data_IF_686209186473
#
_entry.id   IF_686209186473
#
_cell.length_a   1.000
_cell.length_b   1.000
_cell.length_c   1.000
_cell.angle_alpha   90.00
_cell.angle_beta   90.00
_cell.angle_gamma   90.00
#
_symmetry.space_group_name_H-M   'P 1'
#
loop_
_entity.id
_entity.type
_entity.pdbx_description
1 polymer ?
#
# COMPACT_ATOMS: atom_id res chain seq x y z
N UNK A 1 -12.76 45.65 25.14
CA UNK A 1 -12.24 44.65 24.44
C UNK A 1 -13.08 44.33 23.22
N UNK A 2 -12.89 44.47 22.01
CA UNK A 2 -13.99 44.65 21.02
C UNK A 2 -14.48 43.41 20.28
N UNK A 3 -15.62 42.85 20.19
CA UNK A 3 -16.12 41.50 20.14
C UNK A 3 -15.09 41.13 18.29
N UNK A 4 -15.01 42.12 17.70
CA UNK A 4 -14.40 41.73 16.06
C UNK A 4 -12.70 41.37 16.49
N UNK A 5 -11.90 41.58 17.53
CA UNK A 5 -10.52 40.39 17.75
C UNK A 5 -10.96 39.15 18.29
N UNK A 6 -12.37 39.11 18.83
CA UNK A 6 -12.39 37.22 18.81
C UNK A 6 -12.26 36.55 17.57
N UNK A 7 -13.65 37.02 17.04
CA UNK A 7 -13.46 36.59 15.11
C UNK A 7 -12.95 36.77 14.49
N UNK A 8 -11.79 37.48 14.68
CA UNK A 8 -10.47 37.37 13.72
C UNK A 8 -9.68 36.36 14.79
N UNK A 9 -9.36 36.00 15.70
CA UNK A 9 -8.59 34.93 16.35
C UNK A 9 -9.38 33.84 16.49
N UNK A 10 -10.90 33.52 15.56
CA UNK A 10 -11.27 32.36 15.53
C UNK A 10 -11.30 31.88 14.24
N UNK A 11 -10.92 32.96 13.08
CA UNK A 11 -11.28 32.79 11.64
C UNK A 11 -10.00 32.48 11.60
N UNK A 12 -8.75 32.41 12.38
CA UNK A 12 -7.29 32.28 12.57
C UNK A 12 -6.84 31.40 12.90
N UNK A 13 -7.87 30.74 13.89
CA UNK A 13 -7.35 29.16 14.64
C UNK A 13 -8.38 28.16 13.48
N UNK A 14 -9.57 28.54 12.92
CA UNK A 14 -10.09 27.67 12.22
C UNK A 14 -9.45 27.37 10.55
N UNK A 15 -8.44 28.70 10.33
CA UNK A 15 -7.51 28.29 8.91
C UNK A 15 -6.42 27.51 9.82
N UNK A 16 -5.62 27.48 10.45
CA UNK A 16 -4.51 26.84 11.26
C UNK A 16 -5.21 25.29 11.23
N UNK A 17 -6.42 25.05 12.09
CA UNK A 17 -6.98 23.56 11.76
C UNK A 17 -7.15 23.05 10.22
N UNK A 18 -7.67 24.67 9.48
CA UNK A 18 -7.33 23.67 8.51
C UNK A 18 -5.72 23.20 7.21
N UNK A 19 -5.06 24.05 7.61
CA UNK A 19 -3.79 23.76 7.08
C UNK A 19 -3.22 22.55 8.07
N UNK A 20 -3.93 21.65 8.91
CA UNK A 20 -3.04 20.46 9.37
C UNK A 20 -3.23 19.62 8.13
N UNK A 21 -1.88 18.92 8.48
CA UNK A 21 -1.51 18.01 7.30
C UNK A 21 -2.48 16.69 7.07
N UNK A 22 -2.83 16.00 5.88
CA UNK A 22 -3.75 15.34 5.55
C UNK A 22 -3.11 14.17 6.25
N UNK A 23 -4.21 13.47 7.19
CA UNK A 23 -3.71 11.81 8.46
C UNK A 23 -3.17 11.13 6.93
N UNK A 24 -2.22 10.67 6.96
CA UNK A 24 -1.78 9.55 6.34
C UNK A 24 -1.30 8.93 6.65
N UNK A 25 -1.94 7.07 6.60
CA UNK A 25 -1.35 6.35 7.31
C UNK A 25 -1.26 4.99 6.07
N UNK A 26 -0.43 4.07 7.09
CA UNK A 26 0.02 2.88 5.90
C UNK A 26 0.55 2.16 6.81
N UNK A 27 0.16 0.70 6.80
CA UNK A 27 0.28 -0.47 7.62
C UNK A 27 0.44 -1.84 6.77
N UNK A 28 1.61 -2.74 7.39
CA UNK A 28 1.56 -4.06 6.57
C UNK A 28 0.91 -4.58 7.88
N UNK A 29 0.12 -5.89 7.43
CA UNK A 29 -0.56 -6.59 8.47
C UNK A 29 0.04 -8.24 7.97
N UNK A 30 0.28 -8.99 8.51
CA UNK A 30 0.76 -10.27 8.03
C UNK A 30 -0.36 -11.52 9.01
N UNK A 31 -0.67 -12.51 8.37
CA UNK A 31 -1.81 -13.30 8.99
C UNK A 31 -2.67 -14.26 8.16
N UNK A 32 -3.95 -14.24 7.99
CA UNK A 32 -4.44 -15.68 7.34
C UNK A 32 -5.59 -15.43 6.76
N UNK A 33 -5.89 -15.72 5.49
CA UNK A 33 -7.58 -15.99 5.12
C UNK A 33 -7.96 -17.41 5.13
N UNK A 34 -8.77 -17.57 5.66
CA UNK A 34 -9.18 -19.10 6.26
C UNK A 34 -7.81 -19.75 6.65
N UNK A 35 -7.43 -20.91 5.84
CA UNK A 35 -6.08 -21.63 6.66
C UNK A 35 -5.10 -20.87 5.57
N UNK A 36 -5.04 -20.16 4.77
CA UNK A 36 -3.59 -19.72 4.17
C UNK A 36 -3.39 -18.13 4.60
N UNK A 37 -1.80 -18.34 4.59
CA UNK A 37 -1.23 -17.35 4.85
C UNK A 37 -0.82 -16.00 3.86
N UNK A 38 -1.67 -14.85 4.36
CA UNK A 38 -1.43 -13.58 3.74
C UNK A 38 -0.95 -12.36 3.88
N UNK A 39 -0.23 -11.28 3.31
CA UNK A 39 -0.10 -10.25 3.59
C UNK A 39 -0.52 -9.39 3.30
N UNK A 40 -1.11 -8.04 3.15
CA UNK A 40 -1.62 -6.90 3.42
C UNK A 40 -0.84 -5.39 3.79
N UNK A 41 -1.05 -5.15 2.74
CA UNK A 41 -0.69 -3.82 2.62
C UNK A 41 -1.67 -2.55 2.52
N UNK A 42 -2.15 -1.87 3.15
CA UNK A 42 -2.91 -0.97 3.51
C UNK A 42 -2.21 0.80 3.93
N UNK A 43 -3.42 1.67 2.86
CA UNK A 43 -2.84 2.85 3.48
C UNK A 43 -4.61 3.56 3.66
N UNK A 44 -4.73 4.51 4.37
CA UNK A 44 -5.46 5.46 4.55
C UNK A 44 -4.81 6.77 4.29
N UNK A 45 -6.00 7.62 3.78
CA UNK A 45 -5.81 9.01 3.18
C UNK A 45 -6.52 9.85 3.18
N UNK A 46 -7.49 10.92 4.10
CA UNK A 46 -8.78 11.28 3.88
C UNK A 46 -9.70 10.49 4.34
N UNK A 47 -9.52 9.54 4.78
CA UNK A 47 -10.64 8.68 5.04
C UNK A 47 -10.87 7.44 3.83
N UNK A 48 -10.25 7.66 2.96
CA UNK A 48 -9.71 7.05 1.82
C UNK A 48 -9.15 5.83 1.78
N UNK A 49 -9.42 4.64 2.35
CA UNK A 49 -8.84 3.17 2.22
C UNK A 49 -8.32 2.73 0.68
N UNK A 50 -6.86 2.24 0.56
CA UNK A 50 -6.42 1.76 -0.39
C UNK A 50 -5.33 0.59 -0.24
N UNK A 51 -5.48 -0.59 -0.63
CA UNK A 51 -4.66 -1.89 -0.48
C UNK A 51 -4.49 -2.86 -1.01
N UNK A 52 -3.28 -3.55 -0.87
CA UNK A 52 -3.17 -4.73 -1.77
C UNK A 52 -2.39 -5.74 -0.96
N UNK A 53 -3.22 -6.98 -1.48
CA UNK A 53 -3.20 -7.96 -0.33
C UNK A 53 -2.47 -9.54 -1.36
N UNK A 54 -1.58 -10.16 -0.70
CA UNK A 54 -1.09 -11.69 -1.71
C UNK A 54 -1.21 -12.55 -0.52
N UNK A 55 -1.45 -13.80 -0.96
CA UNK A 55 -1.14 -15.27 -0.24
C UNK A 55 0.15 -15.27 -0.42
N UNK A 56 1.18 -15.66 0.37
CA UNK A 56 2.57 -15.58 0.79
C UNK A 56 2.44 -17.08 -0.19
N UNK A 57 1.71 -18.04 -0.36
CA UNK A 57 2.11 -19.26 -1.42
C UNK A 57 1.82 -18.47 -2.90
N UNK A 58 1.19 -18.06 -3.09
CA UNK A 58 1.06 -17.85 -4.69
C UNK A 58 1.69 -16.28 -5.00
N UNK A 59 1.61 -15.76 -4.22
CA UNK A 59 2.77 -14.48 -4.70
C UNK A 59 2.18 -13.71 -5.46
N UNK A 60 0.98 -13.37 -5.81
CA UNK A 60 0.23 -12.88 -6.93
C UNK A 60 -0.58 -11.50 -6.13
N UNK A 61 -0.15 -10.29 -6.21
CA UNK A 61 -0.80 -9.11 -5.34
C UNK A 61 -2.06 -9.29 -5.79
N UNK A 62 -2.99 -9.11 -4.90
CA UNK A 62 -4.43 -8.69 -5.59
C UNK A 62 -5.07 -7.15 -4.94
N UNK A 63 -5.22 -6.49 -5.62
CA UNK A 63 -5.81 -5.13 -5.80
C UNK A 63 -7.10 -4.85 -4.88
N UNK A 64 -7.44 -3.93 -3.80
CA UNK A 64 -8.40 -3.54 -3.22
C UNK A 64 -9.08 -2.39 -3.91
N UNK A 65 -10.43 -2.55 -4.44
CA UNK A 65 -10.91 -1.30 -4.69
C UNK A 65 -10.67 -0.12 -3.88
N UNK A 66 -10.12 0.91 -3.79
CA UNK A 66 -10.40 2.44 -3.26
C UNK A 66 -11.73 2.33 -2.56
N UNK A 67 -11.78 2.30 -1.36
CA UNK A 67 -12.99 2.50 -0.53
C UNK A 67 -13.09 3.89 0.13
N UNK A 68 -14.14 4.98 0.80
CA UNK A 68 -14.11 5.56 1.57
C UNK A 68 -15.25 4.68 3.07
N UNK A 69 -14.03 5.20 3.73
CA UNK A 69 -14.63 4.81 5.31
C UNK A 69 -14.27 5.88 6.24
N UNK A 70 -15.42 6.42 6.44
CA UNK A 70 -15.87 7.50 7.53
C UNK A 70 -15.91 7.16 9.07
N UNK A 71 -15.86 5.41 9.39
CA UNK A 71 -16.22 4.66 11.08
C UNK A 71 -15.05 3.49 10.97
N UNK A 72 -14.45 3.51 11.89
CA UNK A 72 -13.59 2.74 12.30
C UNK A 72 -14.14 1.64 12.34
N UNK A 73 -15.11 1.26 12.98
CA UNK A 73 -15.83 0.21 13.40
C UNK A 73 -15.71 -1.01 12.05
N UNK A 74 -15.93 -0.65 10.96
CA UNK A 74 -16.09 -1.83 10.09
C UNK A 74 -15.53 -1.26 8.59
N UNK A 75 -14.86 -1.39 7.73
CA UNK A 75 -14.29 -1.11 6.87
C UNK A 75 -14.67 -2.55 5.76
N UNK A 76 -15.11 -1.84 4.78
CA UNK A 76 -15.32 -3.23 3.33
C UNK A 76 -14.72 -2.62 2.17
N UNK A 77 -13.62 -3.70 1.79
CA UNK A 77 -12.95 -3.30 0.83
C UNK A 77 -13.63 -4.47 -0.30
N UNK A 78 -13.53 -4.16 -1.54
CA UNK A 78 -13.96 -5.30 -2.64
C UNK A 78 -11.91 -5.65 -3.33
N UNK A 79 -12.36 -7.23 -3.95
CA UNK A 79 -11.75 -7.52 -4.08
C UNK A 79 -11.14 -7.28 -5.76
N UNK A 80 -10.73 -7.00 -6.14
CA UNK A 80 -10.67 -7.22 -7.75
C UNK A 80 -9.72 -8.17 -8.55
N UNK A 81 -10.78 -9.07 -9.72
CA UNK A 81 -10.06 -9.72 -10.66
C UNK A 81 -8.64 -8.95 -11.34
N UNK A 82 -8.43 -9.54 -12.05
CA UNK A 82 -7.17 -8.71 -13.25
C UNK A 82 -7.75 -7.72 -14.38
N UNK A 83 -9.02 -8.32 -14.35
CA UNK A 83 -9.94 -7.13 -15.44
C UNK A 83 -10.96 -5.68 -14.62
N UNK A 84 -10.37 -5.94 -13.06
CA UNK A 84 -10.09 -4.75 -12.75
C UNK A 84 -12.08 -4.96 -11.83
N UNK A 85 -12.48 -5.83 -11.81
CA UNK A 85 -13.81 -6.08 -11.70
C UNK A 85 -14.07 -6.65 -10.12
N UNK A 86 -15.16 -6.04 -9.48
CA UNK A 86 -15.17 -6.82 -8.23
C UNK A 86 -15.59 -8.65 -7.98
N UNK A 87 -14.99 -9.20 -7.57
CA UNK A 87 -14.87 -10.87 -6.78
C UNK A 87 -14.98 -11.21 -5.82
N UNK A 88 -14.97 -10.65 -4.74
CA UNK A 88 -14.91 -10.90 -3.30
C UNK A 88 -15.24 -8.95 -2.68
N UNK A 89 -15.29 -9.54 -1.20
CA UNK A 89 -15.37 -8.66 -0.34
C UNK A 89 -14.62 -9.01 0.71
N UNK A 90 -13.53 -8.27 1.51
CA UNK A 90 -13.20 -8.38 2.39
C UNK A 90 -13.62 -7.07 3.41
N UNK A 91 -14.28 -8.08 4.59
CA UNK A 91 -14.61 -6.83 5.51
C UNK A 91 -13.78 -7.13 6.82
N UNK A 92 -13.47 -5.99 7.36
CA UNK A 92 -12.44 -5.78 8.31
C UNK A 92 -12.95 -4.72 9.95
N UNK A 93 -13.23 -5.67 10.70
CA UNK A 93 -13.96 -5.06 12.01
C UNK A 93 -12.80 -4.22 12.94
N UNK A 94 -12.92 -2.92 13.22
CA UNK A 94 -12.11 -2.37 13.64
C UNK A 94 -10.36 -2.18 13.70
N UNK A 95 -10.66 -2.36 11.80
CA UNK A 95 -9.06 -2.13 11.54
C UNK A 95 -9.47 -0.45 11.53
N UNK A 96 -8.05 -0.16 12.33
CA UNK A 96 -7.59 0.92 12.39
C UNK A 96 -5.72 0.64 12.08
N UNK A 97 -4.94 1.29 11.00
CA UNK A 97 -3.81 1.78 10.97
C UNK A 97 -3.02 2.16 11.69
N UNK A 98 -2.70 1.72 12.96
CA UNK A 98 -2.86 2.25 14.30
C UNK A 98 -1.85 1.27 15.45
N UNK A 99 -1.25 1.17 16.38
CA UNK A 99 -0.69 0.57 17.35
C UNK A 99 -1.77 0.22 18.33
N UNK A 100 -2.37 0.89 18.34
CA UNK A 100 -3.52 1.04 19.36
C UNK A 100 -4.47 -0.42 18.78
N UNK A 101 -4.28 -0.69 17.83
CA UNK A 101 -4.84 -1.82 17.42
C UNK A 101 -4.28 -2.90 16.32
N UNK A 102 -3.61 -3.64 16.77
CA UNK A 102 -2.64 -4.25 16.59
C UNK A 102 -3.31 -5.45 15.29
N UNK A 103 -4.25 -6.12 16.18
CA UNK A 103 -4.93 -7.30 15.79
C UNK A 103 -6.34 -6.97 14.90
N UNK A 104 -6.52 -7.47 13.56
CA UNK A 104 -7.63 -6.88 12.97
C UNK A 104 -7.95 -8.31 12.39
N UNK A 105 -8.78 -8.66 12.45
CA UNK A 105 -10.14 -10.20 12.65
C UNK A 105 -11.44 -9.14 11.56
N UNK A 106 -11.71 -10.17 10.97
CA UNK A 106 -12.46 -9.86 9.85
C UNK A 106 -13.18 -11.19 9.09
N UNK A 107 -14.05 -10.94 7.59
CA UNK A 107 -14.40 -11.99 6.57
C UNK A 107 -13.58 -11.55 5.47
N UNK A 108 -14.05 -12.58 4.49
CA UNK A 108 -13.26 -12.37 3.11
C UNK A 108 -15.08 -13.20 2.01
N UNK A 109 -15.85 -12.66 1.65
CA UNK A 109 -16.52 -13.28 1.27
C UNK A 109 -16.90 -13.01 -0.43
N UNK A 110 -16.88 -14.39 -1.13
CA UNK A 110 -17.01 -14.26 -2.66
C UNK A 110 -18.37 -13.99 -3.08
N UNK A 111 -18.58 -13.28 -4.47
CA UNK A 111 -19.29 -12.68 -5.02
C UNK A 111 -20.04 -13.48 -5.92
N UNK A 112 -19.75 -14.95 -6.10
CA UNK A 112 -19.94 -15.86 -7.03
C UNK A 112 -20.60 -16.74 -6.38
N UNK A 113 -20.30 -17.05 -5.21
CA UNK A 113 -20.28 -18.50 -4.46
C UNK A 113 -20.90 -18.26 -3.16
N UNK A 114 -20.88 -17.04 -2.43
CA UNK A 114 -21.39 -16.64 -0.98
C UNK A 114 -20.60 -17.04 -0.19
N UNK A 115 -19.66 -18.13 -0.59
CA UNK A 115 -18.29 -18.56 0.72
C UNK A 115 -17.80 -17.82 1.41
N UNK A 116 -17.92 -17.82 2.86
CA UNK A 116 -17.22 -16.43 3.43
C UNK A 116 -16.13 -17.65 4.24
N UNK A 117 -14.79 -16.56 4.20
CA UNK A 117 -13.52 -16.96 5.37
C UNK A 117 -13.17 -16.34 5.97
N UNK A 118 -13.01 -16.54 7.09
CA UNK A 118 -12.41 -15.86 8.30
C UNK A 118 -11.13 -15.10 7.96
N UNK A 119 -10.73 -13.74 7.98
CA UNK A 119 -9.31 -13.18 8.19
C UNK A 119 -9.03 -12.81 9.59
N UNK A 120 -8.09 -13.47 9.83
CA UNK A 120 -7.45 -12.60 11.17
C UNK A 120 -5.90 -12.76 10.58
N UNK A 121 -5.31 -10.95 11.05
CA UNK A 121 -4.23 -10.60 11.02
C UNK A 121 -3.39 -9.84 12.06
N UNK A 122 -2.23 -9.26 11.56
CA UNK A 122 -1.28 -8.70 13.21
C UNK A 122 -0.53 -7.87 12.01
N UNK A 123 -0.63 -6.35 12.78
CA UNK A 123 -0.14 -5.47 12.29
C UNK A 123 1.35 -5.93 12.42
N UNK A 124 2.30 -5.70 11.28
CA UNK A 124 3.89 -5.87 11.44
C UNK A 124 4.49 -5.20 11.49
N UNK A 125 4.17 -3.77 10.73
CA UNK A 125 4.73 -2.52 10.63
C UNK A 125 3.78 -1.26 9.91
N UNK A 126 4.30 0.14 10.45
CA UNK A 126 3.62 1.28 10.17
C UNK A 126 4.73 1.88 9.45
N UNK A 127 4.09 2.58 8.26
CA UNK A 127 4.97 3.54 7.70
C UNK A 127 4.19 4.85 8.05
N UNK A 128 5.18 5.96 8.08
CA UNK A 128 4.51 7.73 7.92
C UNK A 128 3.44 8.00 9.64
N UNK A 129 3.54 6.85 10.34
CA UNK A 129 2.41 7.16 11.50
C UNK A 129 3.34 7.43 12.88
N UNK A 130 4.38 6.59 13.41
CA UNK A 130 5.08 7.04 14.61
C UNK A 130 6.58 6.54 14.32
N UNK A 131 7.18 7.86 14.71
CA UNK A 131 8.58 7.76 14.96
C UNK A 131 9.38 7.43 16.18
N UNK A 132 8.40 6.78 17.38
CA UNK A 132 8.73 6.25 18.46
C UNK A 132 9.18 5.14 18.45
N UNK A 133 8.88 4.25 17.72
CA UNK A 133 8.60 2.84 17.33
C UNK A 133 10.25 2.29 16.45
N UNK A 134 10.96 1.14 16.80
CA UNK A 134 12.00 0.69 16.23
C UNK A 134 11.09 0.18 14.63
N UNK A 135 11.67 0.63 13.81
CA UNK A 135 10.73 0.20 12.73
C UNK A 135 11.53 -0.40 12.02
N UNK A 136 11.70 -1.75 11.71
CA UNK A 136 12.42 -2.55 10.73
C UNK A 136 12.53 -2.01 9.41
N UNK A 137 13.20 -2.21 8.44
CA UNK A 137 13.06 -2.13 7.20
C UNK A 137 11.74 -3.07 6.82
N UNK A 138 10.41 -2.22 6.01
CA UNK A 138 9.33 -3.10 5.81
C UNK A 138 9.13 -2.82 4.27
N UNK A 139 8.69 -3.91 3.85
CA UNK A 139 8.57 -3.95 2.32
C UNK A 139 6.75 -3.79 2.00
N UNK A 140 7.00 -2.77 1.60
CA UNK A 140 5.27 -2.40 1.27
C UNK A 140 4.81 -3.15 -0.48
N UNK A 141 4.37 -4.07 -0.37
CA UNK A 141 3.56 -4.91 -1.60
C UNK A 141 3.35 -3.91 -2.70
N UNK A 142 3.22 -3.70 -3.50
CA UNK A 142 2.54 -3.03 -4.97
C UNK A 142 1.77 -4.15 -5.53
N UNK A 143 0.38 -3.38 -6.21
CA UNK A 143 -0.52 -4.57 -6.50
C UNK A 143 0.37 -4.62 -8.59
N UNK A 144 0.61 -3.97 -8.76
CA UNK A 144 1.25 -3.89 -10.23
C UNK A 144 2.24 -4.98 -10.00
N UNK A 145 2.03 -6.30 -11.03
CA UNK A 145 3.04 -7.58 -11.15
C UNK A 145 2.62 -8.23 -12.52
N UNK A 146 3.59 -8.94 -12.89
CA UNK A 146 3.92 -9.34 -14.11
C UNK A 146 3.33 -10.99 -13.69
N UNK A 147 3.36 -11.58 -14.81
CA UNK A 147 3.27 -13.02 -14.99
C UNK A 147 4.69 -13.77 -14.27
N UNK A 148 5.69 -13.23 -14.27
CA UNK A 148 6.80 -13.97 -13.98
C UNK A 148 7.19 -12.93 -12.32
N UNK A 149 7.22 -11.75 -12.08
CA UNK A 149 7.49 -11.22 -10.88
C UNK A 149 6.40 -10.77 -10.13
N UNK A 150 6.68 -10.13 -9.14
CA UNK A 150 6.41 -9.23 -8.36
C UNK A 150 7.16 -8.06 -7.57
N UNK A 151 6.42 -7.24 -7.40
CA UNK A 151 7.45 -5.73 -6.31
C UNK A 151 6.75 -5.18 -5.14
N UNK A 152 8.05 -5.05 -4.74
CA UNK A 152 8.15 -4.23 -3.03
C UNK A 152 8.59 -2.75 -3.51
N UNK A 153 8.27 -2.56 -2.09
CA UNK A 153 8.94 -1.39 -1.78
C UNK A 153 9.60 -1.19 -0.75
N UNK A 154 10.83 -1.65 -0.57
CA UNK A 154 11.42 -1.30 0.78
C UNK A 154 11.28 0.12 1.60
N UNK A 155 10.65 0.48 2.54
CA UNK A 155 10.77 1.23 3.67
C UNK A 155 11.95 1.66 4.59
N UNK A 156 12.94 2.46 4.83
CA UNK A 156 13.47 2.79 5.86
C UNK A 156 13.24 3.26 6.91
N UNK A 157 12.70 2.28 8.41
CA UNK A 157 12.40 3.23 9.22
C UNK A 157 11.02 4.65 8.51
N UNK A 158 11.39 5.09 9.30
CA UNK A 158 10.46 6.55 9.06
C UNK A 158 11.02 7.37 7.87
N UNK A 159 11.84 7.11 6.91
CA UNK A 159 12.05 7.68 5.97
C UNK A 159 10.75 7.41 4.84
N UNK A 160 10.36 8.67 4.80
CA UNK A 160 9.43 8.53 3.99
C UNK A 160 9.85 8.55 1.98
N UNK A 161 11.13 8.56 1.97
CA UNK A 161 11.81 8.61 0.66
C UNK A 161 11.80 7.11 0.27
N UNK A 162 11.24 6.81 -1.14
CA UNK A 162 11.20 5.62 -1.56
C UNK A 162 12.58 5.52 -2.22
N UNK A 163 13.69 5.27 -2.02
CA UNK A 163 14.94 4.94 -2.48
C UNK A 163 15.38 3.63 -3.66
N UNK A 164 14.17 2.70 -3.31
CA UNK A 164 14.46 1.25 -4.22
C UNK A 164 12.79 1.03 -4.60
N UNK A 165 13.41 -0.04 -5.52
CA UNK A 165 11.94 -1.07 -5.90
C UNK A 165 12.69 -2.55 -5.89
N UNK A 166 12.39 -3.43 -5.45
CA UNK A 166 12.69 -5.03 -5.40
C UNK A 166 11.56 -5.43 -5.81
N UNK A 167 12.61 -6.09 -7.16
CA UNK A 167 11.77 -7.08 -7.83
C UNK A 167 11.72 -8.93 -7.69
N UNK A 168 10.97 -8.92 -7.61
CA UNK A 168 10.55 -10.63 -6.71
C UNK A 168 10.52 -11.45 -7.73
N UNK A 169 10.72 -12.83 -7.87
CA UNK A 169 10.26 -13.77 -8.89
C UNK A 169 9.36 -14.42 -7.89
N UNK A 170 8.11 -14.59 -8.83
CA UNK A 170 7.19 -15.26 -7.98
C UNK A 170 7.10 -16.61 -7.98
N UNK A 171 7.98 -17.75 -8.65
CA UNK A 171 8.03 -19.06 -8.82
C UNK A 171 8.59 -19.17 -7.66
N UNK A 172 10.41 -18.43 -7.32
CA UNK A 172 11.54 -19.19 -6.14
C UNK A 172 10.89 -18.22 -4.64
N UNK A 173 9.90 -17.05 -5.05
CA UNK A 173 9.70 -16.01 -3.48
C UNK A 173 11.04 -15.10 -3.72
N UNK A 174 12.18 -15.36 -4.33
CA UNK A 174 13.45 -14.98 -4.11
C UNK A 174 13.48 -13.39 -4.80
N UNK A 175 14.06 -12.60 -4.08
CA UNK A 175 14.56 -11.25 -4.67
C UNK A 175 15.65 -11.52 -5.88
N UNK A 176 15.26 -10.87 -7.15
CA UNK A 176 15.64 -11.21 -8.96
C UNK A 176 16.85 -9.87 -8.50
N UNK A 177 16.21 -8.22 -8.91
CA UNK A 177 16.76 -7.60 -8.42
C UNK A 177 16.26 -6.15 -7.51
N UNK A 178 17.29 -5.58 -7.13
CA UNK A 178 17.04 -4.37 -6.38
C UNK A 178 17.45 -2.44 -7.40
N UNK A 179 16.35 -2.21 -8.01
CA UNK A 179 16.24 -1.01 -8.82
C UNK A 179 16.49 0.09 -7.75
N UNK A 180 17.66 0.87 -7.82
CA UNK A 180 18.20 1.82 -6.81
C UNK A 180 17.11 3.47 -7.33
N UNK A 181 16.29 4.08 -6.63
CA UNK A 181 16.19 5.15 -7.61
C UNK A 181 17.14 6.23 -7.49
N UNK A 182 17.01 7.07 -7.86
CA UNK A 182 18.28 8.65 -8.48
C UNK A 182 18.36 8.93 -6.66
N UNK A 183 19.73 9.89 -6.91
CA UNK A 183 19.97 10.58 -4.93
C UNK A 183 18.19 11.24 -4.40
N UNK A 184 17.79 12.03 -5.07
CA UNK A 184 16.63 12.45 -4.64
C UNK A 184 15.41 11.41 -3.93
N UNK A 185 15.51 10.07 -4.28
CA UNK A 185 14.42 8.87 -4.23
C UNK A 185 12.82 9.81 -4.77
N UNK A 186 11.93 9.33 -4.22
CA UNK A 186 10.62 9.27 -4.40
C UNK A 186 9.78 9.60 -3.08
N UNK A 187 8.49 10.74 -2.55
CA UNK A 187 8.66 10.36 -1.91
C UNK A 187 7.49 9.81 -1.62
N UNK A 188 7.17 9.21 -0.85
CA UNK A 188 6.04 7.96 -0.19
C UNK A 188 4.66 8.80 -0.03
N UNK A 189 3.65 8.90 -1.01
CA UNK A 189 2.82 9.21 -1.40
C UNK A 189 1.40 8.29 -0.60
N UNK A 190 1.46 7.26 -0.57
CA UNK A 190 0.26 6.36 -0.39
C UNK A 190 0.64 4.95 -0.78
N UNK A 191 0.27 3.84 -0.33
CA UNK A 191 -0.21 2.89 -1.03
C UNK A 191 0.34 2.47 -2.38
N UNK A 192 0.24 1.48 -3.09
CA UNK A 192 0.34 1.22 -4.84
C UNK A 192 0.49 2.31 -5.15
N UNK A 193 2.16 2.75 -5.85
CA UNK A 193 2.66 3.65 -6.10
C UNK A 193 3.07 3.51 -7.75
N UNK A 194 3.55 2.12 -7.68
CA UNK A 194 4.52 1.44 -8.65
C UNK A 194 3.55 1.13 -9.55
N UNK A 195 3.47 1.58 -11.13
CA UNK A 195 2.94 1.57 -12.39
C UNK A 195 4.03 0.33 -13.58
N UNK A 196 3.14 -0.48 -13.97
CA UNK A 196 3.70 -1.28 -15.20
C UNK A 196 3.32 -1.35 -16.11
N UNK A 197 4.20 -1.16 -17.32
CA UNK A 197 3.52 -0.96 -18.53
C UNK A 197 4.33 -1.74 -19.20
N UNK A 198 3.43 -2.80 -19.87
CA UNK A 198 3.89 -3.48 -20.99
C UNK A 198 3.39 -3.13 -22.23
N UNK A 199 4.48 -2.79 -22.94
CA UNK A 199 4.15 -2.27 -24.70
C UNK A 199 5.26 -3.33 -25.92
N UNK A 200 4.66 -4.37 -26.14
CA UNK A 200 4.98 -5.89 -26.78
C UNK A 200 5.95 -6.09 -25.68
N UNK A 201 7.16 -6.58 -26.08
CA UNK A 201 8.33 -7.35 -25.30
C UNK A 201 8.92 -6.32 -24.20
N UNK A 202 8.65 -5.06 -24.46
CA UNK A 202 9.17 -3.78 -23.37
C UNK A 202 8.36 -3.99 -22.11
N UNK A 203 8.82 -4.09 -20.67
CA UNK A 203 8.78 -3.87 -20.21
C UNK A 203 9.00 -2.58 -18.63
N UNK A 204 8.25 -1.87 -18.30
CA UNK A 204 8.84 -0.50 -17.81
C UNK A 204 7.89 -0.13 -16.67
N UNK A 205 8.70 -0.14 -15.77
CA UNK A 205 8.53 0.15 -14.61
C UNK A 205 8.25 1.61 -13.85
N UNK A 206 7.41 2.37 -13.77
CA UNK A 206 7.92 3.62 -12.78
C UNK A 206 6.76 4.05 -11.60
N UNK A 207 7.33 5.18 -10.92
CA UNK A 207 6.32 5.37 -9.79
C UNK A 207 5.65 6.67 -10.13
N UNK A 208 3.78 6.53 -9.61
CA UNK A 208 3.45 7.62 -9.69
C UNK A 208 3.59 8.56 -8.78
N UNK A 209 3.57 10.18 -9.36
CA UNK A 209 3.88 11.06 -8.91
C UNK A 209 5.62 11.23 -8.67
N UNK A 210 6.11 11.11 -8.84
CA UNK A 210 7.67 10.90 -8.87
C UNK A 210 8.38 11.10 -10.44
N UNK A 211 9.46 12.09 -10.40
CA UNK A 211 9.94 12.19 -11.68
C UNK A 211 11.03 11.99 -11.69
N UNK A 212 11.72 10.84 -10.79
CA UNK A 212 12.60 9.58 -11.49
C UNK A 212 12.51 9.15 -12.64
N UNK A 213 13.36 8.75 -13.16
CA UNK A 213 13.63 8.08 -14.46
C UNK A 213 13.25 6.49 -13.71
N UNK A 214 12.29 6.03 -14.95
CA UNK A 214 11.58 4.50 -14.45
C UNK A 214 13.01 3.81 -14.86
N UNK A 215 12.38 2.49 -15.10
CA UNK A 215 13.25 0.96 -15.15
C UNK A 215 12.52 0.46 -16.48
N UNK A 216 13.20 0.06 -17.65
CA UNK A 216 13.07 -0.72 -18.59
C UNK A 216 14.05 -2.02 -18.53
N UNK A 217 12.98 -3.29 -18.95
CA UNK A 217 13.47 -4.82 -18.95
C UNK A 217 14.09 -4.62 -20.45
N UNK A 218 15.46 -5.62 -19.98
CA UNK A 218 16.43 -5.68 -20.94
C UNK A 218 16.47 -7.34 -21.07
N UNK A 219 16.14 -7.72 -22.28
CA UNK A 219 16.14 -9.07 -22.54
C UNK A 219 17.95 -9.71 -22.38
N UNK A 220 18.34 -9.28 -23.00
CA UNK A 220 19.42 -9.08 -23.19
C UNK A 220 20.55 -9.55 -22.27
N UNK A 221 20.52 -8.71 -21.34
CA UNK A 221 20.56 -8.44 -19.85
C UNK A 221 20.25 -9.28 -18.82
N UNK A 222 19.30 -9.78 -19.26
CA UNK A 222 18.06 -10.02 -18.18
C UNK A 222 18.21 -9.62 -17.05
N UNK A 223 18.01 -8.62 -16.45
CA UNK A 223 17.45 -7.40 -15.43
C UNK A 223 16.82 -5.94 -16.20
N UNK A 224 16.62 -5.68 -15.25
CA UNK A 224 16.23 -3.66 -15.41
C UNK A 224 17.10 -2.76 -15.58
N UNK A 225 17.05 -1.94 -16.09
CA UNK A 225 17.86 -1.01 -16.42
C UNK A 225 17.24 0.27 -16.48
N UNK A 226 17.71 1.15 -16.10
CA UNK A 226 17.18 2.79 -15.33
C UNK A 226 17.43 3.44 -16.78
N UNK A 227 15.82 3.94 -17.38
CA UNK A 227 15.36 4.81 -18.24
C UNK A 227 16.28 6.23 -18.20
N UNK A 228 16.80 6.54 -19.33
CA UNK A 228 17.77 7.82 -19.45
C UNK A 228 16.15 8.93 -18.74
#
# INVERSE_FOLDING_TARGET
MRLGNFFRGLAALLLVVWLLPAQASSGVYQGTLGKQAIVLTIGSQNALYQGTYAYQRYRTPIRLKPTFSFSNKMLALDELDEQGLPVARLQFNDLMVSRQNEQVRGSWTSYRTGKTLPIALKLVALVDSDRSWPQPSTTLLQSASTKRWYFQVPMQGNDRRITAIEVVDKASGKPLQILTLAERGCLYQGVDMLQVQSEGESLRLSLRGCKVPGFQWNEGGGRFEPLP
#
